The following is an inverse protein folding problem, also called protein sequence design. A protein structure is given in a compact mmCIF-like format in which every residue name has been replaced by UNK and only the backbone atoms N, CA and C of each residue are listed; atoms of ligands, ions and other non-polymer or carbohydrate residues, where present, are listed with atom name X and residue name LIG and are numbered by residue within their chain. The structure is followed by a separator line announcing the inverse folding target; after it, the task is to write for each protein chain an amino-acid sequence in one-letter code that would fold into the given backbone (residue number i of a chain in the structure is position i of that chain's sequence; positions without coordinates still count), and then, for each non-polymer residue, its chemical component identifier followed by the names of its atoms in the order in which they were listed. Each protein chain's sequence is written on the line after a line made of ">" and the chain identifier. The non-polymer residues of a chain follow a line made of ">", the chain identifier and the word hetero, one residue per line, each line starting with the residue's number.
data_IF_667360885274
#
_entry.id   IF_667360885274
#
_cell.length_a   1.000
_cell.length_b   1.000
_cell.length_c   1.000
_cell.angle_alpha   90.00
_cell.angle_beta   90.00
_cell.angle_gamma   90.00
#
_symmetry.space_group_name_H-M   'P 1'
#
loop_
_entity.id
_entity.type
_entity.pdbx_description
1 polymer ?
#
# COMPACT_ATOMS: atom_id res chain seq x y z
N UNK A 1 -92.41 38.66 -21.44
CA UNK A 1 -92.84 39.31 -19.73
C UNK A 1 -91.41 38.91 -19.19
N UNK A 2 -90.71 39.84 -18.88
CA UNK A 2 -90.26 39.94 -17.40
C UNK A 2 -90.04 38.41 -16.75
N UNK A 3 -88.84 38.59 -15.94
CA UNK A 3 -87.95 39.75 -15.66
C UNK A 3 -86.63 38.87 -15.04
N UNK A 4 -85.50 39.75 -15.69
CA UNK A 4 -84.10 40.47 -14.08
C UNK A 4 -84.80 39.29 -12.13
N UNK A 5 -83.11 38.94 -12.01
CA UNK A 5 -82.05 39.85 -11.20
C UNK A 5 -81.08 38.77 -10.59
N UNK A 6 -79.84 39.36 -10.95
CA UNK A 6 -78.97 39.71 -10.28
C UNK A 6 -78.44 38.62 -9.43
N UNK A 7 -77.11 38.41 -8.99
CA UNK A 7 -75.75 38.50 -8.41
C UNK A 7 -76.11 38.05 -7.70
N UNK A 8 -75.16 37.17 -6.51
CA UNK A 8 -74.19 37.62 -5.84
C UNK A 8 -72.72 36.67 -5.71
N UNK A 9 -72.29 37.31 -5.83
CA UNK A 9 -70.20 36.51 -5.83
C UNK A 9 -70.30 36.39 -4.24
N UNK A 10 -69.70 35.09 -3.86
CA UNK A 10 -68.83 34.14 -2.99
C UNK A 10 -67.67 33.75 -3.49
N UNK A 11 -66.43 34.31 -3.33
CA UNK A 11 -64.94 33.84 -3.04
C UNK A 11 -65.01 32.76 -2.24
N UNK A 12 -64.79 31.61 -2.52
CA UNK A 12 -64.18 30.68 -2.00
C UNK A 12 -63.01 30.01 -2.28
N UNK A 13 -62.08 30.64 -1.56
CA UNK A 13 -61.02 30.28 -1.71
C UNK A 13 -60.54 28.79 -0.94
N UNK A 14 -59.67 27.96 -2.08
CA UNK A 14 -59.75 26.60 -2.09
C UNK A 14 -58.07 27.24 -1.38
N UNK A 15 -57.72 26.87 -0.06
CA UNK A 15 -56.53 26.94 0.25
C UNK A 15 -56.05 25.18 -0.13
N UNK A 16 -55.16 25.06 -1.08
CA UNK A 16 -54.44 24.15 -1.54
C UNK A 16 -53.07 23.59 -0.57
N UNK A 17 -53.07 23.29 0.37
CA UNK A 17 -52.29 23.11 1.30
C UNK A 17 -51.63 21.85 0.66
N UNK A 18 -50.38 22.37 0.13
CA UNK A 18 -49.08 21.40 -0.92
C UNK A 18 -48.42 20.94 0.29
N UNK A 19 -48.49 19.35 0.76
CA UNK A 19 -47.75 18.72 1.36
C UNK A 19 -46.71 18.06 0.49
N UNK A 20 -45.50 19.09 0.35
CA UNK A 20 -44.19 18.53 -0.07
C UNK A 20 -43.97 17.37 0.77
N UNK A 21 -44.12 16.27 0.61
CA UNK A 21 -43.42 15.06 0.46
C UNK A 21 -42.11 15.26 0.47
N UNK A 22 -41.22 15.60 1.79
CA UNK A 22 -40.07 15.78 1.43
C UNK A 22 -39.50 14.11 1.16
N UNK A 23 -39.25 13.35 0.01
CA UNK A 23 -38.66 12.15 0.03
C UNK A 23 -37.54 12.57 0.31
N UNK A 24 -37.53 12.33 1.64
CA UNK A 24 -35.75 11.97 2.25
C UNK A 24 -35.57 10.68 1.60
N UNK A 25 -34.41 10.34 0.49
CA UNK A 25 -33.49 9.07 -0.07
C UNK A 25 -33.08 9.14 1.15
N UNK A 26 -33.63 7.81 1.89
CA UNK A 26 -32.75 7.07 3.07
C UNK A 26 -31.60 6.78 2.43
N UNK A 27 -30.64 7.02 1.76
CA UNK A 27 -29.40 6.84 1.79
C UNK A 27 -28.99 5.23 2.70
N UNK A 28 -29.70 4.43 1.36
CA UNK A 28 -29.51 3.25 2.08
C UNK A 28 -27.50 2.69 2.14
N UNK A 29 -27.25 2.36 3.65
CA UNK A 29 -26.00 2.45 3.72
C UNK A 29 -25.37 0.83 3.34
N UNK A 30 -24.90 1.51 1.94
CA UNK A 30 -24.66 -0.17 1.33
C UNK A 30 -23.66 -1.20 2.34
N UNK A 31 -24.37 -2.55 2.35
CA UNK A 31 -23.62 -3.37 3.29
C UNK A 31 -22.62 -4.02 2.58
N UNK A 32 -21.45 -4.46 2.97
CA UNK A 32 -20.47 -5.14 2.46
C UNK A 32 -20.84 -6.13 1.79
N UNK A 33 -20.22 -6.44 0.42
CA UNK A 33 -20.62 -7.73 -0.08
C UNK A 33 -20.88 -9.27 0.80
N UNK A 34 -21.59 -9.94 0.60
CA UNK A 34 -21.57 -11.44 0.89
C UNK A 34 -19.96 -12.09 1.07
N UNK A 35 -19.04 -11.62 -0.32
CA UNK A 35 -18.18 -12.44 -0.83
C UNK A 35 -17.42 -11.40 -0.72
N UNK A 36 -15.89 -11.68 -0.60
CA UNK A 36 -14.62 -10.78 -1.32
C UNK A 36 -13.54 -11.55 -1.69
N UNK A 37 -12.94 -11.17 -2.44
CA UNK A 37 -11.64 -11.88 -2.58
C UNK A 37 -10.61 -10.36 -2.24
N UNK A 38 -9.28 -10.95 -1.44
CA UNK A 38 -8.09 -10.34 -0.92
C UNK A 38 -7.11 -11.11 -1.73
N UNK A 39 -6.39 -9.78 -2.51
CA UNK A 39 -4.80 -10.25 -2.24
C UNK A 39 -4.04 -10.04 -1.30
N UNK A 40 -3.05 -11.21 -1.08
CA UNK A 40 -2.12 -10.59 0.40
C UNK A 40 -0.81 -11.48 -0.02
N UNK A 41 0.19 -11.09 0.70
CA UNK A 41 1.14 -11.64 1.04
C UNK A 41 1.49 -13.39 0.95
N UNK A 42 2.66 -13.99 0.97
CA UNK A 42 2.54 -15.60 0.97
C UNK A 42 2.25 -15.59 3.02
N UNK A 43 1.98 -16.65 2.91
CA UNK A 43 1.37 -17.02 4.17
C UNK A 43 2.52 -17.51 5.11
N UNK A 44 2.24 -16.81 6.48
CA UNK A 44 3.94 -16.56 7.03
C UNK A 44 3.82 -14.98 7.08
N UNK A 45 3.77 -14.25 6.05
CA UNK A 45 4.22 -12.89 5.65
C UNK A 45 3.28 -12.18 7.01
N UNK A 46 3.90 -10.81 7.83
CA UNK A 46 3.09 -9.96 8.40
C UNK A 46 2.27 -9.55 7.69
N UNK A 47 1.88 -9.06 6.20
CA UNK A 47 0.55 -8.97 5.31
C UNK A 47 -0.33 -10.06 5.47
N UNK A 48 0.08 -11.21 5.11
CA UNK A 48 -1.11 -12.57 5.10
C UNK A 48 -1.92 -12.37 6.86
N UNK A 49 -0.93 -12.34 7.41
CA UNK A 49 -1.64 -12.49 9.25
C UNK A 49 -2.46 -11.30 9.33
N UNK A 50 -2.04 -10.12 9.06
CA UNK A 50 -3.19 -9.00 9.34
C UNK A 50 -4.53 -8.95 8.25
N UNK A 51 -4.16 -9.12 7.09
CA UNK A 51 -5.17 -9.67 6.47
C UNK A 51 -6.25 -10.73 6.78
N UNK A 52 -5.55 -11.55 7.48
CA UNK A 52 -6.57 -13.31 8.04
C UNK A 52 -7.47 -12.74 8.97
N UNK A 53 -6.40 -11.75 9.91
CA UNK A 53 -7.36 -10.87 11.55
C UNK A 53 -8.50 -10.08 11.16
N UNK A 54 -8.11 -9.21 10.34
CA UNK A 54 -9.31 -8.03 9.45
C UNK A 54 -10.55 -9.37 9.00
N UNK A 55 -10.48 -9.83 8.13
CA UNK A 55 -11.27 -10.68 7.24
C UNK A 55 -11.89 -11.92 8.19
N UNK A 56 -11.27 -12.05 9.49
CA UNK A 56 -11.68 -12.72 10.69
C UNK A 56 -13.28 -12.32 11.13
N UNK A 57 -12.80 -10.93 11.16
CA UNK A 57 -13.49 -9.63 12.24
C UNK A 57 -14.68 -9.34 11.30
N UNK A 58 -14.12 -9.14 10.00
CA UNK A 58 -15.50 -8.48 9.41
C UNK A 58 -16.24 -9.78 9.08
N UNK A 59 -16.07 -11.27 8.83
CA UNK A 59 -16.87 -12.50 8.86
C UNK A 59 -18.00 -12.53 10.17
N UNK A 60 -17.08 -12.37 11.24
CA UNK A 60 -18.27 -12.49 12.59
C UNK A 60 -18.98 -11.19 12.61
N UNK A 61 -18.70 -10.44 12.31
CA UNK A 61 -19.91 -9.04 12.38
C UNK A 61 -20.50 -8.82 11.18
N UNK A 62 -20.21 -8.90 10.08
CA UNK A 62 -20.75 -9.00 8.68
C UNK A 62 -21.74 -9.75 8.12
N UNK A 63 -20.63 -10.53 8.33
CA UNK A 63 -20.90 -12.27 7.71
C UNK A 63 -20.33 -11.96 5.92
N UNK A 64 -19.25 -11.04 5.98
CA UNK A 64 -18.62 -11.57 5.02
C UNK A 64 -17.84 -11.99 4.98
N UNK A 65 -17.72 -13.40 3.88
CA UNK A 65 -16.89 -14.07 3.51
C UNK A 65 -15.59 -14.03 2.76
N UNK A 66 -14.43 -13.75 3.21
CA UNK A 66 -13.47 -13.07 2.56
C UNK A 66 -12.04 -14.77 2.23
N UNK A 67 -12.38 -14.45 0.58
CA UNK A 67 -10.83 -15.34 0.43
C UNK A 67 -9.66 -14.70 0.04
N UNK A 68 -8.85 -15.40 1.22
CA UNK A 68 -7.33 -14.71 0.54
C UNK A 68 -6.46 -14.96 0.13
N UNK A 69 -6.41 -14.67 -1.25
CA UNK A 69 -5.11 -15.10 -2.28
C UNK A 69 -3.99 -15.09 -2.14
N UNK A 70 -2.86 -15.98 -1.74
CA UNK A 70 -1.60 -15.42 -1.09
C UNK A 70 -0.73 -15.18 -2.52
N UNK A 71 0.31 -14.21 -2.54
CA UNK A 71 1.38 -14.79 -3.36
C UNK A 71 2.28 -14.19 -3.32
N UNK A 72 3.99 -14.52 -3.22
CA UNK A 72 5.17 -14.23 -2.56
C UNK A 72 5.97 -12.86 -4.20
N UNK A 73 4.84 -12.94 -5.21
CA UNK A 73 5.67 -11.95 -5.88
C UNK A 73 4.73 -10.68 -6.18
N UNK A 74 5.08 -9.38 -6.21
CA UNK A 74 4.88 -8.36 -6.34
C UNK A 74 3.50 -8.28 -7.55
N UNK A 75 4.16 -8.41 -8.86
CA UNK A 75 2.60 -8.98 -10.13
C UNK A 75 1.77 -9.75 -9.69
N UNK A 76 1.92 -11.27 -8.86
CA UNK A 76 1.38 -11.66 -8.20
C UNK A 76 0.18 -11.54 -7.75
N UNK A 77 0.25 -10.42 -6.78
CA UNK A 77 -0.61 -9.87 -5.74
C UNK A 77 -1.19 -8.79 -6.67
N UNK A 78 -0.52 -7.86 -6.95
CA UNK A 78 -1.81 -6.54 -8.09
C UNK A 78 -2.21 -7.09 -9.07
N UNK A 79 -1.75 -8.30 -9.96
CA UNK A 79 -2.21 -8.63 -11.15
C UNK A 79 -3.81 -9.34 -10.60
N UNK A 80 -4.18 -9.52 -9.74
CA UNK A 80 -5.57 -9.81 -9.91
C UNK A 80 -6.47 -8.76 -9.53
N UNK A 81 -6.26 -7.70 -8.71
CA UNK A 81 -6.83 -6.33 -8.63
C UNK A 81 -7.07 -5.96 -10.05
N UNK A 82 -5.77 -5.63 -10.46
CA UNK A 82 -6.53 -5.55 -12.13
C UNK A 82 -6.96 -5.66 -12.69
N UNK A 83 -6.95 -7.05 -12.48
CA UNK A 83 -7.74 -8.40 -13.65
C UNK A 83 -9.60 -8.53 -12.66
N UNK A 84 -9.78 -7.88 -12.07
CA UNK A 84 -11.16 -7.59 -11.01
C UNK A 84 -11.24 -9.25 -10.81
N UNK A 85 -10.04 -10.05 -10.14
CA UNK A 85 -10.05 -10.94 -9.84
C UNK A 85 -10.07 -11.02 -7.97
N UNK A 86 -9.16 -9.99 -7.79
CA UNK A 86 -9.34 -9.42 -6.15
C UNK A 86 -9.79 -8.18 -6.26
N UNK A 87 -11.02 -8.03 -4.92
CA UNK A 87 -11.48 -6.74 -4.80
C UNK A 87 -10.53 -5.70 -4.11
N UNK A 88 -9.69 -6.15 -3.42
CA UNK A 88 -8.28 -5.38 -2.25
C UNK A 88 -7.22 -6.25 -2.51
N UNK A 89 -6.38 -5.63 -2.65
CA UNK A 89 -5.03 -5.70 -2.36
C UNK A 89 -3.88 -5.87 -1.22
N UNK A 90 -3.92 -6.09 -0.12
CA UNK A 90 -2.64 -6.06 0.83
C UNK A 90 -1.30 -5.59 0.04
N UNK A 91 -1.41 -4.62 -0.46
CA UNK A 91 -0.21 -4.59 -1.25
C UNK A 91 1.04 -4.27 -0.44
N UNK A 92 2.22 -4.12 -0.99
CA UNK A 92 3.64 -2.96 -0.60
C UNK A 92 4.31 -2.03 -1.40
N UNK A 93 4.89 -1.93 -2.13
CA UNK A 93 5.77 -0.66 -2.37
C UNK A 93 5.45 -1.15 -3.67
N UNK A 94 4.91 -2.20 -4.69
CA UNK A 94 4.38 -2.22 -5.77
C UNK A 94 3.04 -1.44 -6.35
N UNK A 95 2.24 -0.76 -5.15
CA UNK A 95 1.84 0.11 -5.32
C UNK A 95 2.02 1.16 -5.97
N UNK A 96 3.15 1.77 -5.25
CA UNK A 96 3.86 2.95 -5.60
C UNK A 96 4.45 2.87 -6.79
N UNK A 97 5.30 1.76 -7.67
CA UNK A 97 6.14 1.46 -8.99
C UNK A 97 4.25 1.82 -9.97
N UNK A 98 3.35 0.82 -9.17
CA UNK A 98 2.56 0.90 -9.85
C UNK A 98 1.99 1.84 -10.67
N UNK A 99 1.85 2.95 -9.68
CA UNK A 99 1.06 4.07 -9.93
C UNK A 99 2.01 5.01 -10.98
N UNK A 100 3.62 5.16 -10.31
CA UNK A 100 4.87 6.05 -11.17
C UNK A 100 4.97 5.40 -12.78
N UNK A 101 4.38 4.00 -12.88
CA UNK A 101 5.41 3.27 -14.25
C UNK A 101 6.61 3.05 -14.28
N UNK A 102 6.85 2.51 -13.37
CA UNK A 102 8.25 1.92 -12.86
C UNK A 102 8.73 0.95 -12.56
N UNK A 103 10.01 0.05 -13.05
CA UNK A 103 10.04 -1.43 -12.83
C UNK A 103 9.46 -1.90 -13.75
N UNK A 104 9.06 -3.07 -13.23
CA UNK A 104 8.22 -3.89 -14.00
C UNK A 104 7.19 -3.31 -14.96
N UNK A 105 6.68 -2.00 -14.11
CA UNK A 105 5.65 -1.21 -14.73
C UNK A 105 6.05 -0.12 -15.73
N UNK A 106 7.11 -0.08 -15.82
CA UNK A 106 8.03 0.82 -16.97
C UNK A 106 7.55 -0.07 -18.14
N UNK A 107 7.58 -1.30 -18.08
CA UNK A 107 7.37 -2.02 -19.51
C UNK A 107 6.14 -2.06 -20.48
N UNK A 108 6.55 -1.92 -21.40
CA UNK A 108 5.14 -1.70 -22.69
C UNK A 108 3.77 -2.37 -22.32
N UNK A 109 4.04 -3.45 -21.56
CA UNK A 109 2.84 -4.62 -20.88
C UNK A 109 2.10 -3.87 -20.38
N UNK A 110 2.51 -2.19 -19.26
CA UNK A 110 2.18 -2.08 -17.82
C UNK A 110 1.75 -0.52 -18.27
N UNK A 111 2.67 0.33 -17.72
CA UNK A 111 2.68 1.34 -17.87
C UNK A 111 1.60 1.84 -16.03
N UNK A 112 1.60 3.27 -16.14
CA UNK A 112 1.19 3.48 -14.60
C UNK A 112 -0.49 2.80 -15.14
N UNK A 113 -0.45 2.36 -13.61
CA UNK A 113 -2.13 2.02 -12.97
C UNK A 113 -2.73 3.12 -12.13
N UNK A 114 -4.18 2.81 -12.95
CA UNK A 114 -5.41 3.45 -12.04
C UNK A 114 -5.69 3.02 -11.21
N UNK A 115 -4.66 3.35 -10.00
CA UNK A 115 -5.15 2.46 -8.35
C UNK A 115 -5.46 3.47 -7.44
N UNK A 116 -5.83 2.93 -6.26
CA UNK A 116 -6.28 3.98 -5.55
C UNK A 116 -6.23 3.13 -3.98
N UNK A 117 -5.66 3.76 -2.82
CA UNK A 117 -5.12 3.38 -1.81
C UNK A 117 -6.55 3.90 -0.89
N UNK A 118 -6.64 2.73 0.33
CA UNK A 118 -8.02 3.03 1.16
C UNK A 118 -7.21 3.12 2.93
N UNK A 119 -6.37 2.33 3.12
CA UNK A 119 -5.57 2.32 4.29
C UNK A 119 -3.84 2.40 4.20
N UNK A 120 -3.38 2.52 4.68
CA UNK A 120 -1.94 1.89 4.85
C UNK A 120 -1.37 2.05 6.11
N UNK A 121 -1.07 1.04 7.01
CA UNK A 121 -0.09 1.00 8.26
C UNK A 121 1.05 1.91 8.15
N UNK A 122 1.60 2.37 9.10
CA UNK A 122 3.42 2.77 9.45
C UNK A 122 3.76 1.49 9.74
N UNK A 123 4.90 0.62 9.28
CA UNK A 123 5.58 0.07 9.26
C UNK A 123 7.21 0.09 8.87
N UNK A 124 7.68 -0.64 9.84
CA UNK A 124 9.25 -0.85 9.38
C UNK A 124 9.79 -1.56 8.45
N UNK A 125 11.13 -1.32 7.86
CA UNK A 125 11.88 -2.20 7.20
C UNK A 125 13.29 -2.52 7.44
N UNK A 126 13.95 -3.34 7.47
CA UNK A 126 15.19 -3.64 7.85
C UNK A 126 16.18 -4.32 7.42
N UNK A 127 17.50 -4.44 7.72
CA UNK A 127 18.03 -5.68 6.89
C UNK A 127 18.51 -6.43 8.33
N UNK A 128 17.96 -7.65 8.06
CA UNK A 128 18.19 -8.78 9.00
C UNK A 128 19.48 -9.59 8.35
N UNK A 129 20.41 -10.13 9.30
CA UNK A 129 21.18 -10.37 8.97
C UNK A 129 21.22 -11.95 9.92
N UNK A 130 21.69 -12.95 9.60
CA UNK A 130 21.88 -14.43 10.48
C UNK A 130 23.02 -13.57 11.60
N UNK A 131 23.02 -13.71 13.01
CA UNK A 131 24.02 -13.02 13.91
C UNK A 131 25.71 -14.01 13.39
N UNK A 132 25.72 -15.67 13.44
CA UNK A 132 26.86 -16.17 13.06
C UNK A 132 27.16 -15.35 11.35
N UNK A 133 26.88 -14.52 11.19
CA UNK A 133 27.72 -14.26 9.76
C UNK A 133 28.65 -12.95 9.63
N UNK A 134 28.78 -12.59 11.05
CA UNK A 134 29.81 -11.61 11.14
C UNK A 134 29.60 -10.37 10.47
N UNK A 135 28.44 -9.97 10.16
CA UNK A 135 27.80 -8.18 9.82
C UNK A 135 27.43 -7.07 11.55
N UNK A 136 28.31 -6.73 11.03
CA UNK A 136 27.77 -5.58 11.98
C UNK A 136 28.14 -4.26 11.56
N UNK A 137 28.66 -3.72 9.90
CA UNK A 137 28.64 -2.38 9.55
C UNK A 137 27.92 -2.57 8.11
N UNK A 138 27.84 -2.26 7.47
CA UNK A 138 27.73 -1.94 6.13
C UNK A 138 28.87 -2.28 5.21
N UNK A 139 29.82 -2.35 5.64
CA UNK A 139 31.02 -2.62 4.84
C UNK A 139 31.61 -4.47 5.13
N UNK A 140 30.98 -4.98 6.24
CA UNK A 140 31.08 -6.26 6.08
C UNK A 140 29.79 -7.47 5.13
N UNK A 141 29.06 -6.44 4.19
CA UNK A 141 28.12 -6.79 3.80
C UNK A 141 28.81 -7.49 2.25
N UNK A 142 30.31 -6.79 2.47
CA UNK A 142 30.87 -7.50 0.74
C UNK A 142 30.79 -8.63 0.54
N UNK A 143 31.03 -9.13 -0.34
CA UNK A 143 30.82 -11.05 -0.64
C UNK A 143 30.39 -11.63 0.56
N UNK A 144 29.08 -11.26 1.61
CA UNK A 144 27.86 -11.79 1.77
C UNK A 144 27.07 -12.31 0.73
N UNK A 145 26.64 -13.62 0.64
CA UNK A 145 25.21 -14.06 0.21
C UNK A 145 23.92 -13.36 0.51
N UNK A 146 23.16 -12.17 -0.53
CA UNK A 146 21.88 -11.68 -0.14
C UNK A 146 21.05 -12.56 -0.70
N UNK A 147 20.25 -12.84 -0.05
CA UNK A 147 18.61 -12.93 -0.64
C UNK A 147 17.84 -12.01 -1.31
N UNK A 148 17.55 -12.32 -2.25
CA UNK A 148 16.38 -11.13 -2.91
C UNK A 148 15.59 -12.58 -3.63
N UNK A 149 14.47 -11.83 -4.01
CA UNK A 149 12.87 -12.75 -4.65
C UNK A 149 12.88 -12.35 -5.91
N UNK A 150 12.78 -13.08 -7.08
CA UNK A 150 12.25 -13.39 -8.37
C UNK A 150 10.77 -12.42 -8.68
N UNK A 151 11.01 -11.50 -9.12
CA UNK A 151 9.29 -10.71 -9.72
C UNK A 151 8.80 -10.11 -8.60
N UNK A 152 9.76 -9.43 -7.65
CA UNK A 152 9.01 -9.13 -6.61
C UNK A 152 10.24 -7.86 -6.41
N UNK A 153 10.21 -6.48 -6.96
CA UNK A 153 10.89 -4.80 -6.83
C UNK A 153 10.58 -4.35 -5.62
N UNK A 154 9.17 -4.75 -5.30
CA UNK A 154 9.04 -4.56 -3.86
C UNK A 154 9.68 -4.54 -3.00
N UNK A 155 10.62 -5.94 -2.43
CA UNK A 155 11.63 -6.17 -1.68
C UNK A 155 13.19 -5.63 -2.12
N UNK A 156 13.19 -6.26 -3.73
CA UNK A 156 14.87 -5.52 -3.95
C UNK A 156 14.99 -4.55 -4.63
N UNK A 157 14.28 -3.22 -4.82
CA UNK A 157 14.52 -2.34 -4.93
C UNK A 157 14.69 -1.50 -3.41
N UNK A 158 14.05 -2.11 -2.29
CA UNK A 158 14.04 -1.84 -1.10
C UNK A 158 15.25 -2.22 -0.39
N UNK A 159 15.80 -3.27 -0.42
CA UNK A 159 17.20 -3.77 -0.08
C UNK A 159 18.45 -3.42 -1.20
N UNK A 160 18.17 -2.93 -1.85
CA UNK A 160 19.16 -1.94 -2.79
C UNK A 160 19.24 -0.66 -2.58
N UNK A 161 18.13 -0.05 -1.40
CA UNK A 161 18.58 1.35 -0.96
C UNK A 161 18.81 0.78 -0.12
N UNK A 162 18.60 -0.38 0.55
CA UNK A 162 19.32 -0.60 2.24
C UNK A 162 20.60 -0.52 2.39
N UNK A 163 21.18 -1.11 1.48
CA UNK A 163 22.83 -1.45 1.04
C UNK A 163 23.05 0.19 0.49
N UNK A 164 22.55 0.54 -0.30
CA UNK A 164 23.00 1.92 -0.30
C UNK A 164 23.17 2.80 0.46
N UNK A 165 22.40 2.74 1.43
CA UNK A 165 22.83 3.81 2.86
C UNK A 165 24.09 3.63 3.35
N UNK A 166 25.01 2.34 3.13
CA UNK A 166 26.26 2.49 3.43
C UNK A 166 26.91 2.97 2.17
N UNK A 167 26.58 2.49 0.83
CA UNK A 167 27.43 3.19 0.02
C UNK A 167 27.79 1.59 -0.91
N UNK A 168 27.05 1.02 -0.52
CA UNK A 168 27.02 -0.88 -1.18
C UNK A 168 26.36 -0.78 -2.10
N UNK A 169 27.10 -1.23 -3.17
CA UNK A 169 25.61 -1.96 -4.31
C UNK A 169 25.55 -3.17 -4.44
N UNK A 170 24.73 -3.69 -5.61
CA UNK A 170 24.46 -4.90 -6.00
C UNK A 170 25.49 -6.06 -6.52
N UNK A 171 26.75 -4.89 -7.16
CA UNK A 171 27.93 -5.98 -7.45
C UNK A 171 28.90 -6.18 -6.22
N UNK A 172 28.57 -5.52 -5.26
CA UNK A 172 29.36 -5.79 -4.01
C UNK A 172 28.83 -7.06 -3.23
N UNK A 173 28.05 -7.79 -3.36
CA UNK A 173 27.46 -8.50 -2.62
C UNK A 173 26.71 -9.94 -3.57
N UNK A 174 27.17 -10.97 -2.67
CA UNK A 174 26.75 -12.27 -3.49
C UNK A 174 24.90 -12.26 -3.61
N UNK A 175 24.57 -11.81 -4.93
CA UNK A 175 23.39 -12.08 -4.61
C UNK A 175 22.78 -13.50 -5.30
N UNK A 176 21.35 -13.75 -4.17
CA UNK A 176 21.35 -14.85 -4.58
C UNK A 176 19.22 -15.50 -4.45
N UNK A 177 19.22 -15.44 -5.72
CA UNK A 177 17.57 -15.20 -6.40
C UNK A 177 16.72 -16.27 -5.93
N UNK A 178 15.41 -15.81 -5.17
CA UNK A 178 14.74 -16.81 -4.34
C UNK A 178 12.96 -17.27 -4.92
N UNK A 179 12.61 -18.17 -5.19
CA UNK A 179 11.07 -17.60 -6.18
C UNK A 179 10.21 -17.01 -5.40
N UNK A 180 10.18 -17.26 -4.27
CA UNK A 180 8.96 -16.40 -3.32
C UNK A 180 9.90 -15.40 -2.25
N UNK A 181 9.05 -14.91 -1.49
CA UNK A 181 9.60 -13.73 -0.21
C UNK A 181 9.31 -14.63 0.78
N UNK A 182 8.73 -15.66 0.97
CA UNK A 182 8.78 -17.27 2.16
C UNK A 182 9.71 -17.85 1.86
N UNK A 183 10.15 -18.16 0.43
CA UNK A 183 11.22 -19.31 0.71
C UNK A 183 12.89 -18.08 0.97
N UNK A 184 12.71 -16.46 0.39
CA UNK A 184 13.83 -15.88 1.12
C UNK A 184 14.18 -15.24 1.93
N UNK A 185 13.05 -15.43 2.94
CA UNK A 185 13.32 -15.08 4.23
C UNK A 185 13.44 -16.25 5.09
N UNK A 186 13.21 -17.53 4.86
CA UNK A 186 13.27 -18.90 5.73
C UNK A 186 15.02 -19.37 4.90
N UNK A 187 15.58 -18.42 3.75
CA UNK A 187 16.82 -19.03 3.47
C UNK A 187 17.91 -18.37 4.69
N UNK A 188 18.02 -17.51 5.38
CA UNK A 188 18.93 -17.32 6.50
C UNK A 188 19.14 -18.04 7.18
N UNK A 189 17.57 -19.02 8.28
CA UNK A 189 17.77 -19.67 8.80
C UNK A 189 18.50 -20.96 8.22
N UNK A 190 18.28 -21.41 7.39
CA UNK A 190 18.60 -22.47 6.34
C UNK A 190 20.11 -22.48 6.08
N UNK A 191 20.81 -21.30 6.03
CA UNK A 191 22.33 -20.82 6.04
C UNK A 191 22.87 -20.94 4.73
N UNK A 192 21.79 -20.43 3.69
CA UNK A 192 21.62 -20.42 2.15
C UNK A 192 21.93 -19.25 1.95
N UNK A 193 21.58 -18.20 2.79
CA UNK A 193 22.29 -16.45 2.64
C UNK A 193 22.27 -16.27 3.75
N UNK A 194 22.95 -14.80 3.99
CA UNK A 194 24.02 -14.52 5.20
C UNK A 194 22.68 -13.25 5.87
N UNK A 195 22.12 -12.23 4.83
CA UNK A 195 21.19 -11.45 5.09
C UNK A 195 20.30 -11.38 3.87
N UNK A 196 19.26 -10.44 4.08
CA UNK A 196 18.19 -10.34 3.14
C UNK A 196 17.70 -8.84 3.74
N UNK A 197 16.17 -8.16 3.30
CA UNK A 197 15.71 -6.94 3.76
C UNK A 197 14.00 -7.38 3.88
N UNK A 198 13.68 -7.04 4.86
CA UNK A 198 12.00 -7.53 5.31
C UNK A 198 11.62 -6.54 6.48
N UNK A 199 10.12 -6.51 6.56
CA UNK A 199 9.62 -6.42 7.74
C UNK A 199 10.45 -6.86 9.03
N UNK A 200 9.77 -6.12 10.27
CA UNK A 200 10.52 -7.04 11.31
C UNK A 200 9.80 -8.40 12.19
N UNK A 201 8.64 -8.53 11.80
CA UNK A 201 7.88 -9.37 11.99
C UNK A 201 7.03 -10.57 11.48
N UNK A 202 7.49 -10.84 10.42
CA UNK A 202 7.52 -11.84 9.68
C UNK A 202 7.78 -13.34 10.60
N UNK A 203 6.93 -14.41 10.66
CA UNK A 203 7.38 -15.44 11.48
C UNK A 203 8.72 -16.04 10.71
N UNK A 204 9.25 -16.40 9.50
CA UNK A 204 10.76 -16.76 9.63
C UNK A 204 11.88 -15.90 10.41
N UNK A 205 11.51 -14.54 10.41
CA UNK A 205 12.62 -13.78 11.84
C UNK A 205 12.53 -14.25 12.68
N UNK A 206 11.11 -14.76 13.72
CA UNK A 206 10.74 -15.20 14.37
C UNK A 206 11.72 -16.49 14.43
N UNK A 207 11.79 -17.31 13.66
CA UNK A 207 12.19 -18.82 13.64
C UNK A 207 14.21 -18.40 13.12
N UNK A 208 14.21 -17.45 12.57
CA UNK A 208 15.64 -17.00 12.83
C UNK A 208 16.21 -16.48 13.92
N UNK A 209 15.33 -15.33 14.88
CA UNK A 209 16.02 -15.39 15.85
C UNK A 209 16.36 -16.51 17.00
N UNK A 210 15.25 -17.23 16.67
CA UNK A 210 15.45 -18.64 17.69
C UNK A 210 16.49 -19.94 17.53
N UNK A 211 16.87 -19.61 16.42
CA UNK A 211 17.70 -20.46 15.38
C UNK A 211 19.19 -20.89 16.15
N UNK A 212 19.87 -21.73 15.73
CA UNK A 212 21.31 -21.66 16.24
C UNK A 212 22.22 -20.47 15.71
N UNK A 213 21.58 -19.98 14.59
CA UNK A 213 22.28 -18.88 13.89
C UNK A 213 21.97 -17.18 14.53
N UNK A 214 20.78 -17.54 14.95
CA UNK A 214 20.57 -16.26 15.77
C UNK A 214 19.86 -14.55 14.93
N UNK A 215 19.33 -13.92 14.95
CA UNK A 215 19.67 -12.53 14.26
C UNK A 215 19.78 -11.35 14.61
N UNK A 216 20.45 -10.31 13.68
CA UNK A 216 20.51 -9.23 13.81
C UNK A 216 20.27 -7.86 13.13
N UNK A 217 20.01 -7.30 13.56
CA UNK A 217 19.46 -5.99 12.27
C UNK A 217 20.49 -4.79 12.18
N UNK A 218 20.64 -4.66 10.85
CA UNK A 218 21.97 -3.36 10.80
C UNK A 218 21.05 -2.31 10.79
N UNK A 219 21.79 -1.21 10.84
CA UNK A 219 20.97 0.00 11.74
C UNK A 219 21.46 1.20 10.67
N UNK A 220 20.20 1.85 10.65
CA UNK A 220 20.25 3.43 9.27
C UNK A 220 19.94 4.42 10.42
N UNK A 221 20.82 4.73 11.27
CA UNK A 221 21.02 6.17 12.48
C UNK A 221 19.95 7.38 11.15
N UNK A 222 19.44 7.96 12.14
CA UNK A 222 18.65 9.54 11.23
C UNK A 222 19.17 10.00 10.90
N UNK A 223 20.68 10.65 11.43
CA UNK A 223 21.60 11.63 11.42
C UNK A 223 22.63 11.99 10.37
N UNK A 224 22.67 10.53 9.87
CA UNK A 224 23.31 10.32 8.88
C UNK A 224 22.81 11.01 7.13
N UNK A 225 22.58 11.98 7.56
CA UNK A 225 21.79 12.80 6.31
C UNK A 225 22.34 12.28 4.91
N UNK A 226 23.45 12.29 4.94
CA UNK A 226 24.02 11.79 3.36
C UNK A 226 24.08 10.12 2.37
N UNK A 227 23.80 9.52 4.26
CA UNK A 227 23.14 7.74 4.25
C UNK A 227 22.06 8.09 3.33
N UNK A 228 21.26 8.46 4.11
CA UNK A 228 19.75 8.89 3.60
C UNK A 228 19.54 9.17 2.37
N UNK A 229 20.57 10.55 1.76
CA UNK A 229 20.23 11.04 0.72
C UNK A 229 20.46 9.92 -0.60
N UNK A 230 21.56 8.83 -0.34
CA UNK A 230 21.56 7.70 -1.32
C UNK A 230 20.45 6.89 -0.78
N UNK A 231 19.95 6.53 -0.26
CA UNK A 231 18.76 5.94 -0.01
C UNK A 231 17.78 6.40 -0.82
N UNK A 232 17.81 7.69 -0.31
CA UNK A 232 16.09 8.05 -0.92
C UNK A 232 16.19 8.40 -2.36
N UNK A 233 17.83 8.41 -3.18
CA UNK A 233 17.45 8.42 -4.44
C UNK A 233 17.05 7.51 -5.39
N UNK A 234 16.84 5.96 -4.36
CA UNK A 234 16.85 4.86 -5.02
C UNK A 234 14.98 5.09 -4.52
N UNK A 235 14.75 4.97 -3.59
CA UNK A 235 13.70 4.99 -2.50
C UNK A 235 13.30 5.87 -1.71
N UNK A 236 12.15 7.07 -2.68
CA UNK A 236 12.27 7.81 -1.89
C UNK A 236 10.91 8.14 -1.26
N UNK A 237 10.39 7.07 -0.74
CA UNK A 237 9.25 6.66 0.30
C UNK A 237 9.72 6.46 1.43
N UNK A 238 10.97 6.24 1.83
CA UNK A 238 11.70 5.97 3.21
C UNK A 238 12.04 7.20 3.65
N UNK A 239 11.46 7.18 5.08
CA UNK A 239 11.93 7.93 6.31
C UNK A 239 12.81 6.99 7.09
N UNK A 240 13.66 8.06 8.41
CA UNK A 240 13.99 7.02 9.37
C UNK A 240 12.77 6.71 10.37
N UNK A 241 13.12 6.05 11.14
CA UNK A 241 12.01 5.00 12.20
C UNK A 241 13.19 4.62 13.25
N UNK A 242 12.79 4.22 14.94
CA UNK A 242 13.31 3.56 15.88
C UNK A 242 12.14 2.83 15.69
N UNK A 243 12.10 1.30 15.73
CA UNK A 243 11.31 0.45 15.84
C UNK A 243 11.71 -0.38 17.03
N UNK A 244 10.39 -0.67 17.77
CA UNK A 244 10.31 -1.55 19.01
C UNK A 244 9.44 -2.73 18.77
N UNK A 245 9.26 -3.16 17.98
CA UNK A 245 8.43 -4.63 17.69
C UNK A 245 9.41 -5.09 16.45
N UNK A 246 9.46 -6.07 17.03
CA UNK A 246 9.78 -7.60 15.82
C UNK A 246 11.02 -8.59 16.11
N UNK A 247 11.08 -9.47 15.75
CA UNK A 247 12.18 -10.60 16.10
C UNK A 247 13.59 -9.91 16.43
N UNK A 248 13.87 -10.59 17.94
CA UNK A 248 14.71 -9.56 18.50
C UNK A 248 14.79 -8.32 19.16
N UNK A 249 13.38 -7.50 18.72
CA UNK A 249 13.10 -6.60 18.71
C UNK A 249 12.12 -6.23 20.42
N UNK A 250 12.56 -4.83 20.81
CA UNK A 250 11.43 -4.28 22.10
C UNK A 250 12.04 -3.18 22.16
N UNK A 251 11.08 -3.02 23.28
CA UNK A 251 11.68 -1.14 24.26
C UNK A 251 12.22 -1.24 24.54
N UNK A 252 13.34 -1.93 24.90
CA UNK A 252 14.18 -2.18 25.86
C UNK A 252 15.42 -2.57 24.65
N UNK A 253 15.27 -3.08 23.42
CA UNK A 253 16.21 -3.43 22.81
C UNK A 253 15.60 -2.40 21.22
N UNK A 254 16.07 -1.62 21.23
CA UNK A 254 14.56 -0.52 19.86
C UNK A 254 15.86 -0.54 18.80
N UNK A 255 15.11 -0.46 17.45
CA UNK A 255 16.45 -0.55 16.17
C UNK A 255 16.24 0.48 15.52
N UNK A 256 17.05 1.36 14.96
CA UNK A 256 17.20 2.44 14.14
C UNK A 256 17.25 2.02 12.14
N UNK A 257 16.09 1.69 11.87
CA UNK A 257 15.59 1.13 10.50
C UNK A 257 14.74 2.21 9.80
N UNK A 258 14.13 2.00 8.31
CA UNK A 258 13.55 2.73 7.37
C UNK A 258 11.99 2.59 7.79
N UNK A 259 11.23 3.75 7.92
CA UNK A 259 9.73 3.84 7.90
C UNK A 259 9.18 3.58 6.38
N UNK A 260 8.12 3.14 6.33
CA UNK A 260 7.42 3.39 5.17
C UNK A 260 5.87 2.96 5.43
N UNK A 261 4.73 2.52 4.42
CA UNK A 261 3.94 2.30 4.57
C UNK A 261 3.70 0.53 4.30
N UNK A 262 3.10 -0.59 5.00
CA UNK A 262 3.09 -2.20 5.09
C UNK A 262 2.34 -2.52 5.86
N UNK A 263 1.17 -3.46 5.38
CA UNK A 263 0.50 -3.54 3.81
C UNK A 263 0.04 -1.75 3.57
N UNK A 264 -0.35 -1.89 2.70
CA UNK A 264 -0.99 -0.76 2.14
C UNK A 264 -2.20 -1.37 1.28
N UNK A 265 -3.96 -1.41 1.74
CA UNK A 265 -4.57 -1.65 0.82
C UNK A 265 -5.30 -0.45 -0.50
N UNK A 266 -4.86 -1.42 -1.37
CA UNK A 266 -5.31 -0.94 -2.71
C UNK A 266 -6.20 -1.43 -3.26
N UNK A 267 -7.13 -0.37 -3.67
CA UNK A 267 -8.03 -0.92 -5.28
C UNK A 267 -7.85 -0.21 -6.52
N UNK A 268 -8.62 -0.46 -7.23
CA UNK A 268 -8.79 0.17 -8.75
C UNK A 268 -9.87 1.37 -8.25
N UNK A 269 -9.08 2.45 -9.29
CA UNK A 269 -9.80 3.83 -9.18
C UNK A 269 -11.17 3.71 -9.87
N UNK A 270 -11.94 2.77 -10.51
CA UNK A 270 -13.34 2.47 -10.82
C UNK A 270 -13.70 1.18 -9.86
N UNK A 271 -13.64 1.12 -8.44
CA UNK A 271 -13.93 0.85 -7.87
C UNK A 271 -15.44 1.29 -7.08
N UNK A 272 -16.58 0.82 -6.83
CA UNK A 272 -17.56 1.80 -6.71
C UNK A 272 -17.35 2.39 -5.33
N UNK A 273 -18.35 4.05 -5.35
CA UNK A 273 -17.26 4.59 -4.03
C UNK A 273 -17.79 4.19 -2.49
N UNK A 274 -19.25 3.63 -2.79
CA UNK A 274 -19.98 3.38 -1.40
C UNK A 274 -19.92 2.13 -1.28
N UNK A 275 -19.57 1.38 -1.82
CA UNK A 275 -18.43 -0.21 -1.21
C UNK A 275 -17.36 0.28 -0.42
N UNK A 276 -16.35 0.62 -1.70
CA UNK A 276 -15.23 1.74 -0.42
C UNK A 276 -15.80 1.86 0.73
N UNK A 277 -16.66 3.05 0.63
CA UNK A 277 -17.16 3.68 1.86
C UNK A 277 -17.58 2.79 2.98
N UNK A 278 -18.29 1.61 2.46
CA UNK A 278 -18.85 0.90 3.69
C UNK A 278 -17.53 -0.32 3.81
N UNK A 279 -17.19 -0.42 3.41
CA UNK A 279 -15.27 -1.05 3.42
C UNK A 279 -14.71 -0.36 4.31
N UNK A 280 -14.53 0.97 4.80
CA UNK A 280 -14.12 1.61 5.30
C UNK A 280 -14.19 1.72 7.01
N UNK A 281 -15.79 2.07 6.67
CA UNK A 281 -16.59 1.81 7.85
C UNK A 281 -17.04 0.01 8.48
N UNK A 282 -16.50 -0.48 8.11
CA UNK A 282 -16.73 -1.92 8.45
C UNK A 282 -15.01 -2.25 9.08
N UNK A 283 -14.05 -1.89 8.69
CA UNK A 283 -12.81 -1.91 9.33
C UNK A 283 -12.41 -0.91 10.28
N UNK A 284 -13.08 0.40 10.58
CA UNK A 284 -12.71 1.08 11.67
C UNK A 284 -14.04 0.54 12.45
N UNK A 285 -15.31 -0.19 12.12
CA UNK A 285 -16.32 -0.57 13.67
C UNK A 285 -15.77 -1.73 14.08
N UNK A 286 -15.49 -2.65 13.02
CA UNK A 286 -14.13 -3.86 13.79
C UNK A 286 -12.67 -3.92 14.41
N UNK A 287 -12.23 -2.68 14.33
CA UNK A 287 -10.86 -2.63 14.69
C UNK A 287 -10.69 -3.16 15.90
N UNK A 288 -11.60 -3.25 17.31
CA UNK A 288 -11.41 -3.68 18.26
C UNK A 288 -11.52 -5.01 18.37
N UNK A 289 -11.60 -6.01 17.51
CA UNK A 289 -12.03 -7.28 17.21
C UNK A 289 -10.71 -7.59 16.54
N UNK A 290 -9.84 -7.02 15.82
CA UNK A 290 -8.46 -7.69 15.42
C UNK A 290 -7.17 -6.47 15.70
N UNK A 291 -7.47 -5.65 16.12
CA UNK A 291 -6.61 -4.76 16.90
C UNK A 291 -5.33 -5.59 18.00
N UNK A 292 -5.35 -6.85 18.65
CA UNK A 292 -4.82 -7.79 19.12
C UNK A 292 -4.12 -8.51 18.91
N UNK A 293 -4.60 -9.01 17.29
CA UNK A 293 -4.10 -10.19 16.80
C UNK A 293 -2.45 -10.37 16.63
N UNK A 294 -1.65 -9.03 16.50
CA UNK A 294 -0.40 -8.85 16.52
C UNK A 294 0.53 -8.10 16.91
N UNK A 295 1.57 -7.44 17.18
CA UNK A 295 1.54 -6.77 18.01
C UNK A 295 1.94 -5.20 17.26
N UNK A 296 1.49 -5.84 15.73
CA UNK A 296 1.48 -4.40 14.77
C UNK A 296 0.16 -3.67 14.26
N UNK A 297 -0.92 -4.52 14.76
CA UNK A 297 -2.27 -4.56 14.75
C UNK A 297 -2.58 -3.03 15.14
N UNK A 298 -2.46 -2.83 16.49
CA UNK A 298 -2.72 -1.22 16.75
C UNK A 298 -2.01 0.12 15.65
N UNK A 299 -1.38 -0.22 15.07
CA UNK A 299 -0.70 0.39 13.81
C UNK A 299 -2.02 0.90 12.79
N UNK A 300 -3.51 0.14 12.89
CA UNK A 300 -4.41 0.19 11.81
C UNK A 300 -5.68 0.79 12.09
N UNK A 301 -5.00 1.45 13.43
CA UNK A 301 -6.46 2.90 13.68
C UNK A 301 -6.39 3.67 12.61
N UNK A 302 -7.18 4.39 12.37
CA UNK A 302 -7.70 5.15 11.31
C UNK A 302 -6.84 6.24 11.19
N UNK A 303 -6.60 6.94 12.33
CA UNK A 303 -5.35 7.92 12.29
C UNK A 303 -4.03 7.74 12.19
N UNK A 304 -3.51 6.78 12.08
CA UNK A 304 -2.20 6.19 11.26
C UNK A 304 -1.83 5.33 10.41
N UNK A 305 -3.92 5.25 9.95
CA UNK A 305 -3.28 4.33 8.57
C UNK A 305 -4.09 5.01 7.26
N UNK A 306 -5.14 5.61 7.59
CA UNK A 306 -5.91 6.76 6.89
C UNK A 306 -5.76 8.06 6.29
N UNK A 307 -4.44 7.91 6.71
CA UNK A 307 -3.55 9.52 6.27
C UNK A 307 -2.54 9.74 5.76
N UNK A 308 -2.15 10.47 4.43
CA UNK A 308 -0.84 10.97 3.91
C UNK A 308 0.39 10.73 4.27
N UNK A 309 1.63 10.14 3.87
CA UNK A 309 2.03 9.91 2.55
C UNK A 309 1.33 8.75 2.52
N UNK A 310 0.89 8.07 1.11
CA UNK A 310 1.20 6.82 0.62
C UNK A 310 1.46 7.04 -0.45
N UNK A 311 1.30 4.99 -1.27
CA UNK A 311 2.00 4.76 -2.63
C UNK A 311 1.53 5.50 -3.98
N UNK A 312 -0.25 5.52 -3.47
CA UNK A 312 -0.68 6.57 -4.46
C UNK A 312 -1.63 7.20 -4.10
N UNK A 313 -2.79 7.80 -4.81
CA UNK A 313 -3.51 8.35 -4.04
C UNK A 313 -5.07 7.55 -2.77
N UNK A 314 -5.44 8.50 -2.41
CA UNK A 314 -6.74 7.31 -2.15
C UNK A 314 -8.35 7.48 -2.43
N UNK A 315 -8.87 6.46 -2.21
CA UNK A 315 -9.94 6.39 -2.61
C UNK A 315 -11.01 7.69 -2.63
N UNK A 316 -11.75 7.84 -3.47
CA UNK A 316 -12.94 8.98 -2.79
C UNK A 316 -13.82 8.26 -1.98
N UNK A 317 -14.09 7.08 -2.14
CA UNK A 317 -15.00 6.44 -0.58
C UNK A 317 -14.07 6.42 0.22
N UNK A 318 -12.46 6.40 0.81
CA UNK A 318 -12.31 6.33 1.55
C UNK A 318 -11.74 7.83 1.92
N UNK A 319 -11.81 8.86 1.25
CA UNK A 319 -11.48 10.11 1.74
C UNK A 319 -12.95 10.26 2.39
N UNK A 320 -13.92 10.01 2.14
CA UNK A 320 -15.53 10.50 2.47
C UNK A 320 -15.81 9.95 3.60
N UNK A 321 -15.18 8.90 4.32
CA UNK A 321 -15.05 8.27 5.32
C UNK A 321 -14.65 8.94 6.42
N UNK A 322 -13.02 8.64 6.23
CA UNK A 322 -11.94 9.88 6.62
C UNK A 322 -12.45 11.04 7.18
N UNK A 323 -12.76 11.92 6.20
CA UNK A 323 -13.75 12.99 6.61
C UNK A 323 -14.87 13.31 7.24
N UNK A 324 -16.25 12.21 7.37
CA UNK A 324 -16.34 11.84 8.42
C UNK A 324 -16.55 11.67 10.03
N UNK A 325 -15.05 11.15 10.00
CA UNK A 325 -14.70 10.90 11.01
C UNK A 325 -13.61 11.69 11.71
N UNK A 326 -13.72 12.92 10.88
CA UNK A 326 -12.42 14.12 11.80
C UNK A 326 -11.00 13.82 11.02
N UNK A 327 -10.67 12.82 10.70
CA UNK A 327 -9.31 12.34 10.42
C UNK A 327 -8.48 13.19 9.13
N UNK A 328 -9.48 13.43 8.03
CA UNK A 328 -8.72 13.89 6.76
C UNK A 328 -8.57 15.37 6.66
N UNK A 329 -7.52 15.74 6.92
CA UNK A 329 -7.09 17.27 7.16
C UNK A 329 -7.25 18.15 5.66
N UNK A 330 -6.77 19.56 6.05
CA UNK A 330 -6.70 20.25 4.22
C UNK A 330 -5.01 19.65 4.04
N UNK A 331 -4.68 19.98 4.54
CA UNK A 331 -3.23 19.18 4.06
C UNK A 331 -3.04 17.74 3.27
N UNK A 332 -3.70 16.69 3.94
CA UNK A 332 -4.30 15.46 3.44
C UNK A 332 -5.09 15.78 1.88
N UNK A 333 -5.64 16.58 2.17
CA UNK A 333 -6.88 16.62 0.88
C UNK A 333 -5.59 17.36 -0.48
N UNK A 334 -4.95 18.26 -0.13
CA UNK A 334 -4.04 19.26 -0.98
C UNK A 334 -2.76 18.01 -1.44
N UNK A 335 -1.93 17.15 -0.18
CA UNK A 335 -1.60 16.23 -0.86
C UNK A 335 -2.16 14.89 -1.67
N UNK A 336 -3.37 14.36 -1.62
CA UNK A 336 -4.32 13.42 -1.93
C UNK A 336 -4.25 14.13 -3.79
N UNK A 337 -4.82 15.81 -4.09
CA UNK A 337 -5.37 16.26 -4.91
C UNK A 337 -3.97 16.22 -6.06
N UNK A 338 -2.81 16.37 -5.61
CA UNK A 338 -1.59 16.74 -6.10
C UNK A 338 -0.87 15.20 -6.69
N UNK A 339 -0.97 13.97 -5.96
CA UNK A 339 -0.92 12.74 -6.13
C UNK A 339 -2.07 12.53 -7.52
N UNK A 340 -3.19 12.44 -7.57
CA UNK A 340 -4.40 12.41 -8.40
C UNK A 340 -3.61 13.06 -9.91
N UNK A 341 -3.54 14.70 -9.83
CA UNK A 341 -2.36 15.00 -10.92
C UNK A 341 -1.74 14.28 -11.65
N UNK A 342 -0.52 14.14 -10.58
CA UNK A 342 0.38 13.35 -10.75
C UNK A 342 0.32 12.00 -11.70
N UNK A 343 -0.38 11.27 -10.95
CA UNK A 343 -1.03 9.93 -11.86
C UNK A 343 -1.44 10.34 -12.91
N UNK A 344 -2.15 11.09 -13.61
CA UNK A 344 -3.27 11.76 -14.48
C UNK A 344 -1.88 11.84 -15.48
N UNK A 345 -0.94 13.04 -14.80
CA UNK A 345 -0.16 13.03 -16.17
C UNK A 345 0.98 12.27 -16.49
N UNK A 346 1.28 11.20 -15.28
CA UNK A 346 2.26 9.98 -15.94
C UNK A 346 1.48 9.45 -16.87
N UNK A 347 -0.11 9.09 -16.69
CA UNK A 347 -0.87 7.91 -17.32
C UNK A 347 -0.75 9.06 -18.84
N UNK A 348 -1.00 10.29 -19.17
CA UNK A 348 -0.96 10.89 -20.37
C UNK A 348 0.21 10.66 -21.04
N UNK A 349 1.31 10.78 -20.34
CA UNK A 349 2.86 10.67 -20.81
C UNK A 349 2.70 9.42 -21.59
N UNK A 350 2.56 8.45 -20.71
CA UNK A 350 2.76 6.77 -20.94
C UNK A 350 1.76 7.03 -22.44
N UNK A 351 0.65 7.06 -22.40
CA UNK A 351 -0.40 6.70 -23.60
C UNK A 351 0.63 7.75 -25.01
N UNK A 352 0.92 8.84 -24.84
CA UNK A 352 2.00 9.72 -25.99
C UNK A 352 3.21 8.48 -26.06
N UNK A 353 3.57 8.38 -24.96
CA UNK A 353 5.24 7.01 -25.18
C UNK A 353 4.87 6.37 -25.65
N UNK A 354 3.70 5.47 -25.49
CA UNK A 354 3.31 4.01 -26.29
C UNK A 354 3.14 4.55 -27.77
N UNK A 355 2.17 5.86 -28.12
CA UNK A 355 2.00 6.17 -29.68
C UNK A 355 3.41 5.80 -30.17
N UNK A 356 4.30 6.97 -29.81
CA UNK A 356 5.83 7.03 -30.59
C UNK A 356 7.11 5.50 -30.31
N UNK A 357 6.94 5.36 -29.21
CA UNK A 357 7.73 3.74 -29.09
C UNK A 357 6.89 2.27 -29.78
N UNK A 358 6.14 2.63 -30.77
CA UNK A 358 5.21 1.34 -30.76
C UNK A 358 5.94 0.29 -31.82
N UNK A 359 6.87 0.20 -32.10
CA UNK A 359 7.92 -0.44 -32.82
C UNK A 359 9.05 -0.39 -32.42
N UNK A 360 9.45 0.05 -31.17
CA UNK A 360 10.88 0.35 -30.24
C UNK A 360 10.80 -1.30 -30.12
N UNK A 361 12.35 -1.90 -29.24
CA UNK A 361 12.55 -2.82 -28.58
C UNK A 361 12.06 -2.29 -27.10
N UNK A 362 12.15 -3.33 -25.92
CA UNK A 362 11.75 -3.04 -24.95
C UNK A 362 12.59 -2.37 -23.99
N UNK A 363 13.69 -2.12 -24.27
CA UNK A 363 15.02 -1.74 -24.03
C UNK A 363 14.98 -0.10 -24.30
N UNK A 364 14.90 -0.19 -25.74
CA UNK A 364 14.59 1.47 -26.27
C UNK A 364 13.35 2.08 -25.39
N UNK A 365 12.28 1.12 -25.41
CA UNK A 365 10.82 1.58 -25.05
C UNK A 365 11.33 2.49 -23.40
N UNK A 366 12.11 1.23 -23.02
CA UNK A 366 12.30 1.96 -21.61
C UNK A 366 12.98 3.06 -21.59
N UNK A 367 13.92 3.27 -22.13
CA UNK A 367 14.60 4.61 -21.73
C UNK A 367 13.70 5.82 -22.70
N UNK A 368 13.14 5.67 -23.33
CA UNK A 368 12.12 6.48 -24.09
C UNK A 368 10.92 6.83 -22.88
N UNK A 369 10.70 5.81 -22.22
CA UNK A 369 9.31 6.53 -20.85
C UNK A 369 10.33 6.89 -19.88
N UNK A 370 11.61 6.71 -19.69
CA UNK A 370 12.17 7.34 -18.41
C UNK A 370 12.30 8.80 -18.84
N UNK A 371 12.92 9.20 -20.08
CA UNK A 371 13.16 10.45 -20.80
C UNK A 371 11.47 11.29 -20.33
N UNK A 372 10.48 10.80 -21.21
CA UNK A 372 9.24 10.96 -20.83
C UNK A 372 8.40 11.26 -19.73
N UNK A 373 8.71 10.76 -19.07
CA UNK A 373 8.38 10.36 -17.54
C UNK A 373 9.00 11.39 -16.77
N UNK A 374 10.46 11.59 -16.92
CA UNK A 374 11.30 12.63 -16.47
C UNK A 374 10.32 14.52 -16.71
N UNK A 375 10.53 14.27 -18.32
CA UNK A 375 9.64 15.47 -18.41
C UNK A 375 8.25 16.15 -18.40
N UNK A 376 7.23 15.27 -18.31
CA UNK A 376 5.97 15.24 -17.91
C UNK A 376 6.02 15.27 -16.18
N UNK A 377 7.03 14.97 -15.66
CA UNK A 377 6.64 15.77 -14.00
C UNK A 377 7.06 16.58 -13.51
N UNK A 378 8.43 17.33 -14.64
CA UNK A 378 8.87 18.51 -14.31
C UNK A 378 7.89 19.63 -15.02
N UNK A 379 6.54 19.49 -15.28
CA UNK A 379 5.47 20.33 -15.32
C UNK A 379 4.87 20.37 -14.41
N UNK A 380 5.03 19.46 -13.11
CA UNK A 380 4.11 19.50 -12.23
C UNK A 380 4.54 20.40 -11.11
N UNK A 381 5.74 21.14 -11.18
CA UNK A 381 6.65 21.68 -10.46
C UNK A 381 6.21 23.19 -10.59
#
# INVERSE_FOLDING_TARGET
>A
MRTNKLALNRYAAILAAGAAMAIGSSAVAQELPSTMTWSSYDVGSAGYAEASAMADAMGKEYGTKVRIQPSGSSIGRLQPVLQKRADIGFLATEAFFAAEGTEDFGKKRWGPQDIRVLAGRPASFGLPAAADAGIESFEDLKGKRMALVAGNPSVNVKCEAYIGFGGITLDDVEVIMFPTYGAAMSSLAQGKADFTCTTTTPSQMYELAESPRGITWLEAPADNKEAWDRMQAIAPFFGPNTETVGAGISEENPVNIMAYRYPVMTVRADMDADQVYAFMKAMDETYDMYKGATKVMPRWNLEMSGIPPADAPFHEGAVRYLKEKGIWTDEAEQWNQARLARLETLRAAWDETMAEGKDMSEEQYAELWQKNRTAALASLK
#
